data_IF_734074851379
#
_entry.id   IF_734074851379
#
_cell.length_a   1.000
_cell.length_b   1.000
_cell.length_c   1.000
_cell.angle_alpha   90.00
_cell.angle_beta   90.00
_cell.angle_gamma   90.00
#
_symmetry.space_group_name_H-M   'P 1'
#
loop_
_entity.id
_entity.type
_entity.pdbx_description
1 polymer ?
#
# COMPACT_ATOMS: atom_id res chain seq x y z
N UNK A 1 31.05 10.37 11.88
CA UNK A 1 29.77 9.76 12.49
C UNK A 1 29.21 8.44 12.13
N UNK A 2 29.25 7.68 12.85
CA UNK A 2 28.64 6.72 13.04
C UNK A 2 27.07 7.06 12.20
N UNK A 3 26.61 6.89 10.99
CA UNK A 3 24.73 6.93 11.90
C UNK A 3 24.30 5.75 12.72
N UNK A 4 23.61 6.06 13.49
CA UNK A 4 22.95 4.95 14.31
C UNK A 4 21.33 5.09 13.42
N UNK A 5 21.01 4.04 12.93
CA UNK A 5 19.75 3.73 12.15
C UNK A 5 18.39 4.25 13.17
N UNK A 6 18.44 3.40 14.26
CA UNK A 6 17.67 3.53 15.50
C UNK A 6 17.66 4.83 15.87
N UNK A 7 18.56 5.83 16.25
CA UNK A 7 18.18 6.98 17.01
C UNK A 7 17.63 7.65 16.17
N UNK A 8 17.92 7.65 14.76
CA UNK A 8 17.66 8.25 13.22
C UNK A 8 16.08 7.77 13.09
N UNK A 9 15.90 7.03 13.11
CA UNK A 9 14.32 6.39 12.83
C UNK A 9 13.66 7.11 14.22
N UNK A 10 13.99 6.90 15.70
CA UNK A 10 13.57 6.96 16.86
C UNK A 10 13.12 8.42 16.76
N UNK A 11 14.01 9.91 16.07
CA UNK A 11 13.56 11.19 16.29
C UNK A 11 12.55 11.49 14.85
N UNK A 12 13.15 11.27 14.14
CA UNK A 12 11.71 11.46 12.84
C UNK A 12 10.59 10.64 13.22
N UNK A 13 10.91 9.25 13.66
CA UNK A 13 9.08 8.87 14.37
C UNK A 13 8.34 9.91 15.38
N UNK A 14 9.10 10.08 16.40
CA UNK A 14 8.88 10.70 17.63
C UNK A 14 8.18 12.13 17.18
N UNK A 15 8.95 12.95 15.68
CA UNK A 15 8.86 14.60 15.36
C UNK A 15 7.52 14.17 14.67
N UNK A 16 7.07 13.28 13.79
CA UNK A 16 6.28 13.01 13.13
C UNK A 16 4.84 12.59 13.90
N UNK A 17 4.84 11.69 14.96
CA UNK A 17 4.08 11.31 15.69
C UNK A 17 3.21 12.45 16.33
N UNK A 18 4.18 13.56 16.76
CA UNK A 18 3.66 14.54 17.96
C UNK A 18 2.47 15.26 17.03
N UNK A 19 3.14 15.48 15.68
CA UNK A 19 1.78 16.12 14.94
C UNK A 19 0.83 15.38 14.55
N UNK A 20 1.22 14.00 14.30
CA UNK A 20 -0.19 13.21 14.22
C UNK A 20 -1.07 13.45 15.75
N UNK A 21 -0.30 13.39 16.85
CA UNK A 21 -1.22 13.20 18.01
C UNK A 21 -1.53 14.73 18.14
N UNK A 22 -1.46 15.97 18.13
CA UNK A 22 -2.02 17.17 17.97
C UNK A 22 -3.17 17.23 16.97
N UNK A 23 -2.64 16.69 15.74
CA UNK A 23 -4.18 17.07 14.48
C UNK A 23 -5.39 15.82 15.40
N UNK A 24 -4.63 14.35 15.66
CA UNK A 24 -6.03 13.71 16.12
C UNK A 24 -6.53 14.01 17.65
N UNK A 25 -6.13 14.95 18.23
CA UNK A 25 -6.65 15.56 19.70
C UNK A 25 -6.00 14.55 20.59
N UNK A 26 -5.02 13.93 20.85
CA UNK A 26 -4.26 12.85 21.91
C UNK A 26 -4.23 13.75 22.63
N UNK A 27 -4.23 13.33 24.43
CA UNK A 27 -4.19 13.81 25.38
C UNK A 27 -2.33 13.85 25.71
N UNK A 28 -1.51 14.83 26.28
CA UNK A 28 0.08 14.60 26.54
C UNK A 28 0.10 13.49 27.65
N UNK A 29 -0.52 13.37 28.38
CA UNK A 29 -0.62 12.00 29.08
C UNK A 29 -0.60 10.65 28.14
N UNK A 30 -1.58 10.67 27.30
CA UNK A 30 -1.82 9.13 26.96
C UNK A 30 -0.69 9.39 25.59
N UNK A 31 -0.04 10.47 25.01
CA UNK A 31 0.57 10.90 23.98
C UNK A 31 2.14 10.18 25.17
N UNK A 32 2.17 10.40 25.87
CA UNK A 32 3.63 10.19 26.68
C UNK A 32 3.12 8.44 27.27
N UNK A 33 2.25 8.03 27.34
CA UNK A 33 2.23 6.39 28.03
C UNK A 33 2.65 5.07 26.66
N UNK A 34 2.03 6.08 25.40
CA UNK A 34 2.04 5.21 24.06
C UNK A 34 3.15 4.92 23.83
N UNK A 35 3.81 6.44 23.69
CA UNK A 35 4.98 6.51 23.16
C UNK A 35 6.61 6.25 23.92
N UNK A 36 6.11 5.60 25.28
CA UNK A 36 7.04 5.11 25.98
C UNK A 36 6.83 3.42 25.62
N UNK A 37 5.36 2.77 25.30
CA UNK A 37 5.68 1.48 25.16
C UNK A 37 6.14 1.58 23.35
N UNK A 38 6.29 2.36 22.41
CA UNK A 38 6.80 1.96 21.52
C UNK A 38 8.17 2.46 21.34
N UNK A 39 9.08 3.23 22.56
CA UNK A 39 10.40 3.40 22.73
C UNK A 39 11.20 1.86 23.24
N UNK A 40 9.75 1.50 24.14
CA UNK A 40 10.41 0.37 24.75
C UNK A 40 10.38 -0.82 23.56
N UNK A 41 9.49 -0.98 23.02
CA UNK A 41 9.28 -1.59 21.84
C UNK A 41 10.19 -1.46 20.85
N UNK A 42 11.13 -0.57 20.35
CA UNK A 42 12.32 0.11 19.19
C UNK A 42 13.57 -0.52 20.68
N UNK A 43 13.86 -0.26 21.56
CA UNK A 43 14.67 -0.77 22.32
C UNK A 43 14.49 -2.39 22.55
N UNK A 44 14.04 -3.27 22.35
CA UNK A 44 14.16 -4.51 22.65
C UNK A 44 14.48 -5.26 21.42
N UNK A 45 13.71 -4.30 20.12
CA UNK A 45 13.90 -4.81 18.35
C UNK A 45 15.76 -4.40 18.59
N UNK A 46 16.17 -3.12 19.14
CA UNK A 46 17.61 -3.00 19.09
C UNK A 46 18.58 -3.91 20.02
N UNK A 47 17.78 -4.53 21.16
CA UNK A 47 18.91 -5.45 21.82
C UNK A 47 18.67 -7.02 21.59
N UNK A 48 17.90 -7.35 20.32
CA UNK A 48 16.80 -8.69 20.46
C UNK A 48 18.44 -9.42 19.67
N UNK A 49 18.72 -11.01 20.20
CA UNK A 49 19.77 -11.47 20.04
C UNK A 49 18.87 -12.68 19.75
N UNK A 50 19.67 -13.19 18.46
CA UNK A 50 19.52 -14.92 18.16
C UNK A 50 19.03 -15.98 19.16
N UNK A 51 18.55 -15.62 20.28
CA UNK A 51 17.90 -16.45 21.11
C UNK A 51 16.43 -16.83 21.22
N UNK A 52 15.86 -17.83 20.89
CA UNK A 52 14.78 -18.34 20.44
C UNK A 52 13.70 -17.87 21.65
N UNK A 53 13.71 -18.37 22.83
CA UNK A 53 13.13 -18.87 24.09
C UNK A 53 12.72 -16.81 24.83
N UNK A 54 14.42 -16.22 24.58
CA UNK A 54 14.26 -14.92 24.72
C UNK A 54 13.33 -13.90 24.17
N UNK A 55 13.24 -14.40 22.85
CA UNK A 55 12.66 -13.51 22.20
C UNK A 55 10.89 -13.73 22.02
N UNK A 56 10.94 -15.41 22.63
CA UNK A 56 8.96 -15.82 22.68
C UNK A 56 9.02 -15.32 24.03
N UNK A 57 9.93 -14.85 24.60
CA UNK A 57 9.48 -13.92 26.48
C UNK A 57 9.62 -12.61 26.33
N UNK A 58 10.11 -11.86 25.34
CA UNK A 58 10.05 -10.56 25.03
C UNK A 58 8.82 -10.55 24.20
N UNK A 59 8.16 -11.32 23.08
CA UNK A 59 7.29 -11.12 22.73
C UNK A 59 5.98 -10.94 23.65
N UNK A 60 5.63 -11.86 24.68
CA UNK A 60 4.67 -12.32 26.14
C UNK A 60 4.89 -10.68 26.72
N UNK A 61 5.80 -10.47 27.29
CA UNK A 61 5.97 -9.51 27.83
C UNK A 61 5.71 -8.29 27.37
N UNK A 62 6.10 -7.77 26.13
CA UNK A 62 5.67 -6.79 25.23
C UNK A 62 4.09 -6.74 25.07
N UNK A 63 3.35 -7.72 24.39
CA UNK A 63 2.22 -7.76 24.17
C UNK A 63 1.35 -7.25 25.88
N UNK A 64 1.67 -8.54 26.89
CA UNK A 64 1.18 -8.00 28.57
C UNK A 64 1.18 -6.70 28.53
N UNK A 65 2.17 -6.03 28.69
CA UNK A 65 1.92 -4.31 28.62
C UNK A 65 1.62 -3.71 27.59
N UNK A 66 1.34 -4.22 26.56
CA UNK A 66 0.76 -3.35 25.49
C UNK A 66 -1.08 -3.47 26.10
N UNK A 67 -1.05 -4.67 26.58
CA UNK A 67 -2.76 -5.38 26.78
C UNK A 67 -3.11 -4.20 27.71
N UNK A 68 -1.97 -4.33 28.70
CA UNK A 68 -2.44 -3.19 30.12
C UNK A 68 -2.59 -1.73 29.53
N UNK A 69 -1.77 -0.97 29.16
CA UNK A 69 -1.61 0.38 28.40
C UNK A 69 -2.99 0.32 27.89
N UNK A 70 -3.74 -0.65 26.50
CA UNK A 70 -4.77 -0.39 25.97
C UNK A 70 -6.22 -0.21 27.15
N UNK A 71 -5.95 -1.23 28.06
CA UNK A 71 -7.15 -1.46 28.94
C UNK A 71 -7.30 -1.05 30.20
N UNK A 72 -6.85 -0.13 30.55
CA UNK A 72 -6.45 0.67 31.70
C UNK A 72 -5.54 2.01 31.79
N UNK A 73 -4.72 2.37 30.92
CA UNK A 73 -3.85 3.72 30.97
C UNK A 73 -4.41 4.25 29.97
N UNK A 74 -5.05 3.92 28.95
CA UNK A 74 -5.11 5.42 28.03
C UNK A 74 -6.66 5.45 27.76
N UNK A 75 -7.01 6.47 26.73
CA UNK A 75 -8.49 6.37 26.63
C UNK A 75 -8.66 5.27 25.71
N UNK A 76 -9.69 4.85 25.28
CA UNK A 76 -10.02 4.12 23.94
C UNK A 76 -10.05 5.53 22.65
N UNK A 77 -10.21 6.63 22.91
CA UNK A 77 -10.42 7.29 21.59
C UNK A 77 -8.17 7.43 20.75
N UNK A 78 -7.81 7.27 21.76
CA UNK A 78 -5.96 6.83 21.31
C UNK A 78 -6.17 5.65 20.31
N UNK A 79 -6.74 5.05 20.16
CA UNK A 79 -6.70 3.92 19.34
C UNK A 79 -6.56 4.79 17.65
N UNK A 80 -7.02 5.35 17.57
CA UNK A 80 -7.00 5.60 16.15
C UNK A 80 -5.53 6.13 15.80
N UNK A 81 -4.78 6.35 16.75
CA UNK A 81 -3.16 6.80 16.80
C UNK A 81 -2.41 5.92 17.24
N UNK A 82 -2.54 4.90 17.92
CA UNK A 82 -2.01 3.66 17.81
C UNK A 82 -1.68 2.54 16.28
N UNK A 83 -2.93 2.40 15.97
CA UNK A 83 -2.90 1.96 14.87
C UNK A 83 -1.95 1.88 13.92
N UNK A 84 -1.78 3.69 13.56
CA UNK A 84 -0.82 4.13 12.22
C UNK A 84 1.07 3.99 13.02
N UNK A 85 0.88 4.06 14.07
CA UNK A 85 1.85 3.89 14.58
C UNK A 85 2.72 2.03 14.37
N UNK A 86 1.69 1.55 14.70
CA UNK A 86 1.71 -0.19 14.79
C UNK A 86 1.88 -0.48 13.20
N UNK A 87 1.79 -0.07 12.35
CA UNK A 87 1.28 -0.19 10.87
C UNK A 87 3.30 0.29 10.46
N UNK A 88 3.49 1.66 11.13
CA UNK A 88 4.98 2.48 10.20
C UNK A 88 5.62 1.47 11.50
N UNK A 89 5.67 0.67 12.18
CA UNK A 89 6.79 0.19 12.99
C UNK A 89 6.77 -1.45 12.09
N UNK A 90 5.81 -2.01 12.53
CA UNK A 90 5.52 -3.43 11.13
C UNK A 90 6.56 -3.21 9.83
N UNK A 91 6.08 -1.60 9.27
CA UNK A 91 6.88 -1.95 7.62
C UNK A 91 8.13 -1.45 7.95
N UNK A 92 8.78 -0.75 9.09
CA UNK A 92 9.88 -0.51 9.22
C UNK A 92 11.05 -1.72 10.04
N UNK A 93 10.67 -2.43 11.02
CA UNK A 93 10.88 -3.97 11.56
C UNK A 93 10.72 -5.33 10.40
N UNK A 94 10.29 -4.91 9.37
CA UNK A 94 10.35 -5.99 7.82
C UNK A 94 10.76 -4.99 6.59
N UNK A 95 11.99 -3.52 6.57
CA UNK A 95 12.83 -3.35 5.95
C UNK A 95 13.99 -3.61 6.25
N UNK A 96 15.14 -2.72 5.40
CA UNK A 96 16.26 -2.67 4.74
C UNK A 96 17.02 -1.60 5.75
N UNK A 97 15.93 -0.49 6.41
CA UNK A 97 16.82 0.57 6.93
C UNK A 97 17.19 -0.10 8.40
N UNK A 98 16.30 -1.12 9.28
CA UNK A 98 16.46 -1.45 10.59
C UNK A 98 16.88 -2.69 10.42
N UNK A 99 17.82 -3.12 11.47
CA UNK A 99 18.42 -4.79 11.29
C UNK A 99 17.19 -5.45 11.33
N UNK A 100 16.88 -6.72 10.20
CA UNK A 100 15.12 -7.33 9.86
C UNK A 100 15.86 -8.63 10.13
N UNK A 101 16.63 -9.49 10.20
CA UNK A 101 17.25 -10.91 10.43
C UNK A 101 17.31 -11.34 11.36
N UNK A 102 17.05 -11.02 12.41
CA UNK A 102 16.99 -11.02 13.91
C UNK A 102 15.69 -11.10 14.70
N UNK A 103 14.65 -10.46 14.27
CA UNK A 103 13.61 -10.26 14.66
C UNK A 103 12.05 -11.02 14.48
N UNK A 104 12.02 -11.68 14.10
CA UNK A 104 11.01 -12.47 13.92
C UNK A 104 9.90 -12.34 14.64
N UNK A 105 10.32 -12.52 15.80
CA UNK A 105 9.34 -12.67 16.93
C UNK A 105 8.38 -11.11 17.12
N UNK A 106 9.14 -10.29 16.58
CA UNK A 106 8.57 -8.90 17.27
C UNK A 106 7.73 -8.30 16.02
N UNK A 107 8.55 -8.71 14.78
CA UNK A 107 7.50 -8.44 13.62
C UNK A 107 5.82 -9.45 13.73
N UNK A 108 5.98 -10.71 14.02
CA UNK A 108 5.16 -11.43 14.47
C UNK A 108 4.07 -10.49 15.53
N UNK A 109 4.83 -10.11 16.57
CA UNK A 109 3.86 -9.57 17.91
C UNK A 109 2.68 -8.30 16.55
N UNK A 110 3.92 -7.70 16.06
CA UNK A 110 2.91 -6.80 15.69
C UNK A 110 2.01 -7.43 14.68
N UNK A 111 2.21 -8.39 13.56
CA UNK A 111 1.21 -8.22 12.42
C UNK A 111 0.37 -9.23 13.22
N UNK A 112 0.59 -10.19 13.63
CA UNK A 112 -0.49 -11.23 14.28
C UNK A 112 -1.60 -11.34 15.54
N UNK A 113 -0.18 -10.25 16.33
CA UNK A 113 -0.87 -10.15 17.79
C UNK A 113 -1.74 -8.81 17.91
N UNK A 114 -1.53 -7.85 17.36
CA UNK A 114 -1.38 -6.41 17.47
C UNK A 114 -2.34 -5.64 16.64
N UNK A 115 -2.28 -5.64 15.33
CA UNK A 115 -2.54 -4.85 13.94
C UNK A 115 -3.72 -5.31 13.63
N UNK A 116 -4.31 -6.82 13.86
CA UNK A 116 -5.11 -7.38 13.09
C UNK A 116 -5.92 -7.30 14.53
N UNK A 117 -5.77 -7.17 15.42
CA UNK A 117 -6.85 -6.72 16.25
C UNK A 117 -7.61 -5.23 15.93
N UNK A 118 -6.76 -4.17 15.52
CA UNK A 118 -6.85 -2.94 15.46
C UNK A 118 -7.85 -2.55 14.16
N UNK A 119 -6.86 -3.40 13.11
CA UNK A 119 -7.43 -2.81 11.79
C UNK A 119 -8.80 -3.20 11.34
N UNK A 120 -9.38 -4.50 12.10
CA UNK A 120 -10.79 -5.16 12.17
C UNK A 120 -11.98 -4.20 13.41
N UNK A 121 -11.52 -3.58 14.42
CA UNK A 121 -12.02 -3.08 14.87
C UNK A 121 -12.87 -2.08 15.02
N UNK A 122 -14.28 -2.15 14.09
CA UNK A 122 -15.11 -1.11 13.55
C UNK A 122 -15.32 -0.06 14.97
N UNK A 123 -15.13 -0.59 15.99
CA UNK A 123 -15.29 0.88 17.35
C UNK A 123 -14.26 2.02 17.12
N UNK A 124 -13.14 1.17 16.30
CA UNK A 124 -12.37 3.24 16.37
C UNK A 124 -12.68 3.55 15.26
N UNK A 125 -13.08 5.10 15.64
CA UNK A 125 -13.52 5.46 14.28
C UNK A 125 -13.15 6.53 13.82
N UNK A 126 -12.92 6.64 12.38
CA UNK A 126 -12.10 7.84 11.57
C UNK A 126 -12.98 8.92 11.56
N UNK A 127 -13.07 10.10 11.53
CA UNK A 127 -13.56 11.34 10.35
C UNK A 127 -12.53 10.91 8.96
N UNK A 128 -13.03 11.10 7.84
CA UNK A 128 -12.03 11.55 6.42
C UNK A 128 -10.73 12.61 7.02
N UNK A 129 -11.14 13.44 8.21
CA UNK A 129 -10.13 14.57 8.18
C UNK A 129 -8.98 13.42 8.94
N UNK A 130 -9.56 12.81 10.35
CA UNK A 130 -8.35 11.87 10.91
C UNK A 130 -7.42 10.96 10.32
N UNK A 131 -8.15 10.47 9.29
CA UNK A 131 -7.55 9.47 8.11
C UNK A 131 -6.51 9.85 7.24
N UNK A 132 -7.33 11.27 6.58
CA UNK A 132 -6.31 12.25 5.71
C UNK A 132 -4.96 12.39 7.12
N UNK A 133 -5.18 13.45 8.03
CA UNK A 133 -3.71 13.18 9.24
C UNK A 133 -2.76 11.87 9.20
N UNK A 134 -3.87 10.58 9.13
CA UNK A 134 -2.99 9.45 9.00
C UNK A 134 -2.52 9.18 8.12
N UNK A 135 -2.55 9.36 7.25
CA UNK A 135 -1.88 9.32 5.71
C UNK A 135 -0.83 10.14 5.42
N UNK A 136 -0.92 11.01 5.85
CA UNK A 136 0.27 11.88 5.98
C UNK A 136 1.11 11.47 6.94
N UNK A 137 1.18 11.04 7.99
CA UNK A 137 1.82 10.35 9.02
C UNK A 137 2.67 9.12 8.59
N UNK A 138 1.76 8.40 7.70
CA UNK A 138 2.47 7.27 7.00
C UNK A 138 3.26 7.15 5.40
N UNK A 139 3.16 8.42 5.18
CA UNK A 139 3.26 8.59 3.41
C UNK A 139 5.18 8.28 3.10
N UNK A 140 5.86 8.75 4.25
CA UNK A 140 7.31 8.88 3.98
C UNK A 140 7.99 8.04 4.76
N UNK A 141 8.20 7.12 3.60
CA UNK A 141 9.32 5.99 4.32
C UNK A 141 10.50 5.53 3.62
N UNK A 142 11.86 5.19 4.47
CA UNK A 142 12.23 4.52 3.92
C UNK A 142 12.82 3.47 3.31
N UNK A 143 11.78 2.72 3.50
CA UNK A 143 11.92 1.82 3.32
C UNK A 143 10.35 1.30 2.74
N UNK A 144 9.75 0.71 1.56
CA UNK A 144 7.88 0.07 1.63
C UNK A 144 8.33 -1.49 1.46
N UNK A 145 8.00 -2.15 3.02
CA UNK A 145 8.31 -3.59 3.07
C UNK A 145 7.50 -4.24 2.24
N UNK A 146 8.21 -5.46 1.45
CA UNK A 146 6.98 -5.92 0.76
C UNK A 146 6.26 -7.10 1.89
N UNK A 147 6.91 -7.11 3.25
CA UNK A 147 6.25 -8.70 4.01
C UNK A 147 5.38 -7.86 4.94
N UNK A 148 5.44 -6.55 5.30
CA UNK A 148 4.75 -5.94 6.16
C UNK A 148 3.10 -5.57 5.81
N UNK A 149 2.65 -6.34 4.43
CA UNK A 149 1.21 -5.49 4.28
C UNK A 149 0.97 -4.32 4.99
N UNK A 150 1.59 -3.65 4.25
CA UNK A 150 1.61 -1.92 4.85
C UNK A 150 0.41 -0.92 4.23
N UNK A 151 0.28 -1.46 2.76
CA UNK A 151 -0.24 -0.74 1.95
C UNK A 151 -1.87 -1.25 2.42
N UNK A 152 -1.75 -2.95 2.14
CA UNK A 152 -3.15 -3.58 2.23
C UNK A 152 -3.85 -3.15 3.92
N UNK A 153 -2.99 -2.97 4.60
CA UNK A 153 -3.15 -2.84 6.08
C UNK A 153 -3.97 -1.24 5.90
N UNK A 154 -3.72 -0.17 5.33
CA UNK A 154 -3.90 1.34 5.23
C UNK A 154 -5.60 1.42 4.39
N UNK A 155 -5.56 0.42 3.29
CA UNK A 155 -6.64 0.17 2.63
C UNK A 155 -7.70 -0.38 3.56
N UNK A 156 -7.58 -1.56 4.38
CA UNK A 156 -8.70 -2.45 4.79
C UNK A 156 -9.22 -1.48 5.97
N UNK A 157 -8.24 -0.48 6.60
CA UNK A 157 -9.04 0.68 7.52
C UNK A 157 -10.33 1.44 7.09
N UNK A 158 -9.76 2.02 5.75
CA UNK A 158 -10.75 2.13 4.75
C UNK A 158 -11.67 1.68 4.18
N UNK A 159 -11.12 0.42 3.93
CA UNK A 159 -12.71 -0.43 3.60
C UNK A 159 -14.05 -0.90 4.52
N UNK A 160 -13.08 -1.45 5.79
CA UNK A 160 -13.82 -1.58 6.72
C UNK A 160 -14.91 -0.78 7.41
N UNK A 161 -14.52 0.41 7.21
CA UNK A 161 -15.14 1.62 7.75
C UNK A 161 -15.98 2.86 6.83
N UNK A 162 -15.28 2.62 5.64
CA UNK A 162 -16.18 3.33 4.65
C UNK A 162 -15.82 5.01 4.78
N UNK A 163 -14.39 5.22 5.19
CA UNK A 163 -14.17 6.54 5.29
C UNK A 163 -14.58 7.67 4.34
N UNK A 164 -14.78 7.09 3.24
CA UNK A 164 -14.64 7.57 1.91
C UNK A 164 -15.62 8.14 1.21
N UNK A 165 -16.81 7.52 1.91
CA UNK A 165 -18.36 7.82 1.80
C UNK A 165 -19.22 9.16 2.36
N UNK A 166 -17.93 9.46 3.46
CA UNK A 166 -18.15 10.75 4.21
C UNK A 166 -17.32 11.79 3.91
N UNK A 167 -16.16 11.65 3.17
CA UNK A 167 -15.21 12.40 2.82
C UNK A 167 -15.85 13.62 1.68
N UNK A 168 -15.41 14.27 1.57
CA UNK A 168 -14.94 15.44 0.45
C UNK A 168 -14.51 14.74 -0.43
N UNK A 169 -14.69 15.40 -1.85
CA UNK A 169 -13.56 15.05 -2.64
C UNK A 169 -12.02 15.51 -2.50
N UNK A 170 -11.77 16.49 -2.09
CA UNK A 170 -10.50 17.03 -1.59
C UNK A 170 -9.90 16.61 -0.74
N UNK A 171 -10.81 15.68 0.14
CA UNK A 171 -9.84 15.06 1.63
C UNK A 171 -9.53 13.42 1.02
N UNK A 172 -10.90 13.15 -0.05
CA UNK A 172 -10.51 12.03 -0.71
C UNK A 172 -9.10 11.96 -1.28
N UNK A 173 -9.22 12.77 -2.22
CA UNK A 173 -7.94 13.33 -3.47
C UNK A 173 -6.14 13.36 -2.48
N UNK A 174 -6.84 14.43 -1.59
CA UNK A 174 -5.94 14.17 -0.79
C UNK A 174 -4.95 13.12 -0.08
N UNK A 175 -5.81 12.32 0.47
CA UNK A 175 -5.51 10.88 1.36
C UNK A 175 -5.17 10.02 0.33
N UNK A 176 -5.83 9.84 -1.16
CA UNK A 176 -5.25 8.98 -1.60
C UNK A 176 -3.99 9.30 -2.59
N UNK A 177 -3.58 10.38 -2.52
CA UNK A 177 -2.23 10.90 -3.23
C UNK A 177 -1.40 10.71 -1.99
N UNK A 178 -1.69 10.20 -0.64
CA UNK A 178 -0.38 10.27 0.41
C UNK A 178 -0.14 8.35 -0.14
N UNK A 179 -1.29 8.04 0.10
CA UNK A 179 -1.27 6.40 -0.38
C UNK A 179 -0.30 6.17 -1.74
N UNK A 180 -0.63 6.71 -2.77
CA UNK A 180 -0.30 6.97 -3.90
C UNK A 180 1.33 6.83 -3.96
N UNK A 181 1.56 8.32 -2.93
CA UNK A 181 3.28 8.48 -2.56
C UNK A 181 4.17 7.45 -1.92
N UNK A 182 2.95 6.03 -0.95
CA UNK A 182 4.09 4.84 -0.67
C UNK A 182 3.77 3.65 -1.45
N UNK A 183 3.11 4.10 -2.64
CA UNK A 183 3.16 3.60 -4.03
C UNK A 183 4.14 3.60 -4.27
N UNK A 184 4.62 4.63 -4.78
CA UNK A 184 5.65 5.51 -5.50
C UNK A 184 6.98 4.81 -5.41
N UNK A 185 7.13 5.30 -3.68
CA UNK A 185 8.43 4.48 -3.23
C UNK A 185 8.67 3.25 -3.39
N UNK A 186 8.18 2.36 -3.63
CA UNK A 186 8.04 0.62 -3.28
C UNK A 186 9.78 0.36 -4.68
N UNK A 187 10.26 -0.31 -4.05
CA UNK A 187 11.68 -0.55 -4.74
C UNK A 187 11.42 -1.48 -5.78
N UNK A 188 9.93 -2.68 -5.28
CA UNK A 188 9.53 -3.15 -5.90
C UNK A 188 8.30 -3.78 -6.33
N UNK A 189 7.58 -3.88 -7.28
CA UNK A 189 5.99 -4.05 -7.13
C UNK A 189 5.93 -5.81 -7.40
N UNK A 190 5.55 -6.51 -7.14
CA UNK A 190 5.20 -7.87 -7.17
C UNK A 190 3.90 -7.92 -7.82
N UNK A 191 2.92 -6.89 -7.68
CA UNK A 191 1.70 -7.51 -8.19
C UNK A 191 1.37 -5.56 -7.91
N UNK A 192 0.05 -5.84 -8.67
CA UNK A 192 -0.54 -3.67 -8.32
C UNK A 192 -2.37 -4.27 -7.84
N UNK A 193 -2.14 -5.20 -6.74
CA UNK A 193 -3.61 -5.51 -6.10
C UNK A 193 -3.89 -4.14 -5.24
N UNK A 194 -2.90 -3.52 -4.43
CA UNK A 194 -3.51 -2.42 -4.05
C UNK A 194 -3.43 -1.41 -5.18
N UNK A 195 -3.28 -1.09 -6.11
CA UNK A 195 -3.21 0.29 -7.04
C UNK A 195 -4.81 -0.31 -7.75
N UNK A 196 -4.85 -0.93 -8.02
CA UNK A 196 -6.37 -1.76 -8.41
C UNK A 196 -7.46 -0.99 -7.52
N UNK A 197 -6.87 -1.92 -5.88
CA UNK A 197 -8.14 -1.60 -4.86
C UNK A 197 -8.33 0.32 -4.62
N UNK A 198 -7.11 1.15 -5.26
CA UNK A 198 -7.57 2.31 -5.14
C UNK A 198 -8.01 2.56 -6.39
N UNK A 199 -8.00 2.27 -7.19
CA UNK A 199 -8.73 2.35 -8.46
C UNK A 199 -10.54 2.29 -8.62
N UNK A 200 -10.60 1.44 -7.48
CA UNK A 200 -11.73 1.09 -7.06
C UNK A 200 -12.50 2.22 -6.43
N UNK A 201 -11.68 3.23 -5.90
CA UNK A 201 -12.62 4.00 -5.07
C UNK A 201 -12.68 5.10 -5.83
N UNK A 202 -12.56 5.66 -7.10
CA UNK A 202 -12.47 6.66 -7.53
C UNK A 202 -14.02 6.70 -8.72
N UNK A 203 -14.71 7.38 -8.60
CA UNK A 203 -16.04 7.92 -9.03
C UNK A 203 -15.75 9.52 -10.07
N UNK A 204 -17.10 9.61 -10.56
CA UNK A 204 -16.82 10.17 -11.68
C UNK A 204 -16.91 12.01 -11.18
N UNK A 205 -16.98 12.16 -9.59
CA UNK A 205 -16.72 13.18 -8.75
C UNK A 205 -15.49 13.68 -8.84
N UNK A 206 -14.31 12.83 -9.04
CA UNK A 206 -12.89 12.76 -8.52
C UNK A 206 -12.18 12.60 -9.58
N UNK A 207 -12.60 13.93 -10.11
CA UNK A 207 -11.66 14.74 -11.70
C UNK A 207 -10.19 14.52 -11.63
N UNK A 208 -10.09 15.14 -10.23
CA UNK A 208 -8.26 16.17 -10.01
C UNK A 208 -7.51 14.70 -9.87
N UNK A 209 -8.53 13.07 -9.23
CA UNK A 209 -8.06 12.29 -8.93
C UNK A 209 -7.24 11.47 -10.10
N UNK A 210 -8.27 11.85 -11.54
CA UNK A 210 -8.10 10.77 -12.76
C UNK A 210 -7.25 11.81 -13.04
N UNK A 211 -6.79 12.95 -13.62
CA UNK A 211 -5.79 13.54 -13.71
C UNK A 211 -4.85 13.31 -12.87
N UNK A 212 -4.77 12.96 -11.56
CA UNK A 212 -3.02 12.94 -10.83
C UNK A 212 -2.86 11.46 -11.53
N UNK A 213 -3.64 10.59 -11.63
CA UNK A 213 -3.67 8.51 -12.11
C UNK A 213 -3.05 8.37 -13.58
N UNK A 214 -3.49 10.04 -14.42
CA UNK A 214 -2.44 9.76 -15.92
C UNK A 214 -1.27 10.25 -15.67
N UNK A 215 -0.84 10.78 -14.84
CA UNK A 215 0.80 11.67 -14.66
C UNK A 215 1.41 10.68 -13.68
N UNK A 216 0.93 9.62 -12.65
CA UNK A 216 1.24 9.10 -11.74
C UNK A 216 2.40 7.70 -12.63
N UNK A 217 3.37 8.17 -11.69
CA UNK A 217 4.69 6.88 -11.73
C UNK A 217 5.47 6.50 -10.76
N UNK A 218 5.85 5.36 -10.66
CA UNK A 218 6.54 5.23 -9.64
C UNK A 218 7.76 5.57 -9.72
N UNK A 219 8.52 5.56 -8.67
CA UNK A 219 10.21 5.66 -8.52
C UNK A 219 10.96 5.32 -9.43
N UNK A 220 10.84 3.46 -9.19
CA UNK A 220 11.87 2.58 -9.68
C UNK A 220 11.37 2.31 -11.14
N UNK A 221 10.52 3.38 -11.70
CA UNK A 221 9.92 2.96 -13.17
C UNK A 221 9.34 1.76 -13.90
N UNK A 222 9.03 0.95 -12.85
CA UNK A 222 8.70 -0.66 -13.40
C UNK A 222 7.90 -0.81 -14.24
N UNK A 223 8.15 -2.16 -15.10
CA UNK A 223 7.19 -2.24 -16.67
C UNK A 223 5.82 -2.06 -16.20
N UNK A 224 5.31 -2.38 -15.11
CA UNK A 224 3.97 -3.09 -15.23
C UNK A 224 3.09 -1.26 -14.89
N UNK A 225 3.84 -0.52 -13.74
CA UNK A 225 3.33 1.08 -14.03
C UNK A 225 3.69 1.70 -15.10
N UNK A 226 4.82 1.41 -15.97
CA UNK A 226 5.06 1.96 -17.89
C UNK A 226 3.95 1.75 -18.55
N UNK A 227 3.31 0.28 -18.29
CA UNK A 227 2.22 -0.17 -19.10
C UNK A 227 0.83 0.60 -18.90
N UNK A 228 0.70 0.59 -17.43
CA UNK A 228 -0.41 1.48 -16.58
C UNK A 228 -0.18 2.73 -16.98
N UNK A 229 0.49 3.13 -17.34
CA UNK A 229 0.69 4.66 -17.37
C UNK A 229 0.24 4.96 -18.94
N UNK A 230 0.63 3.99 -20.45
CA UNK A 230 0.25 3.80 -21.23
C UNK A 230 -1.01 4.03 -21.88
N UNK A 231 -1.83 2.89 -20.79
CA UNK A 231 -3.46 2.68 -20.48
C UNK A 231 -4.01 4.25 -20.12
N UNK A 232 -3.44 4.61 -19.34
CA UNK A 232 -3.97 5.94 -18.41
C UNK A 232 -4.16 7.06 -19.51
N UNK A 233 -3.27 6.98 -20.64
CA UNK A 233 -2.93 8.05 -21.43
C UNK A 233 -3.90 8.20 -22.90
N UNK A 234 -4.52 6.56 -23.00
CA UNK A 234 -5.11 6.22 -24.50
C UNK A 234 -6.19 7.09 -24.67
N UNK A 235 -7.48 7.54 -25.44
CA UNK A 235 -8.07 8.74 -25.62
C UNK A 235 -9.14 6.91 -26.14
N UNK A 236 -10.14 6.77 -25.00
CA UNK A 236 -11.02 5.14 -25.29
C UNK A 236 -12.42 5.88 -25.37
N UNK A 237 -12.56 6.93 -24.54
CA UNK A 237 -14.39 7.61 -24.64
C UNK A 237 -14.20 9.09 -24.58
N UNK A 238 -14.89 9.72 -24.79
CA UNK A 238 -15.18 11.25 -25.10
C UNK A 238 -15.37 11.49 -23.72
N UNK A 239 -16.32 10.59 -23.13
CA UNK A 239 -16.35 11.25 -21.74
C UNK A 239 -15.42 10.83 -21.11
N UNK A 240 -14.96 11.66 -19.92
CA UNK A 240 -13.50 11.49 -19.16
C UNK A 240 -14.12 10.29 -18.25
N UNK A 241 -15.15 9.96 -17.59
CA UNK A 241 -15.42 9.19 -16.48
C UNK A 241 -15.90 7.58 -17.48
N UNK A 242 -16.19 7.94 -18.57
CA UNK A 242 -16.06 6.54 -18.82
C UNK A 242 -15.52 6.10 -19.40
N UNK A 243 -14.10 6.45 -20.21
CA UNK A 243 -12.70 6.32 -20.34
C UNK A 243 -12.14 5.62 -19.53
N UNK A 244 -11.96 6.69 -18.24
CA UNK A 244 -11.58 6.24 -17.25
C UNK A 244 -11.60 4.91 -16.78
N UNK A 245 -13.02 4.49 -16.96
CA UNK A 245 -13.40 3.30 -16.06
C UNK A 245 -13.60 1.97 -17.10
N UNK A 246 -13.58 2.62 -18.56
CA UNK A 246 -12.90 1.36 -19.36
C UNK A 246 -11.67 0.67 -19.63
N UNK A 247 -11.04 2.16 -19.04
CA UNK A 247 -9.05 1.61 -18.76
C UNK A 247 -8.80 1.31 -17.25
N UNK A 248 -9.93 1.20 -16.26
CA UNK A 248 -10.41 0.21 -14.93
C UNK A 248 -10.16 -1.07 -15.80
N UNK A 249 -11.36 -1.74 -16.25
CA UNK A 249 -11.40 -3.04 -17.03
C UNK A 249 -10.43 -3.01 -17.54
N UNK A 250 -10.20 -2.63 -18.16
CA UNK A 250 -9.35 -3.28 -19.32
C UNK A 250 -7.46 -3.30 -18.58
N UNK A 251 -7.33 -2.99 -17.41
CA UNK A 251 -6.05 -2.87 -16.70
C UNK A 251 -6.23 -4.05 -15.78
N UNK A 252 -7.93 -4.58 -15.38
CA UNK A 252 -8.06 -5.66 -14.67
C UNK A 252 -8.22 -6.48 -15.33
N UNK A 253 -8.90 -6.55 -16.42
CA UNK A 253 -8.48 -8.10 -17.43
C UNK A 253 -7.26 -8.09 -17.95
N UNK A 254 -5.90 -7.15 -18.64
CA UNK A 254 -4.58 -7.75 -18.75
C UNK A 254 -4.08 -8.19 -18.00
N UNK A 255 -4.06 -8.13 -16.85
CA UNK A 255 -3.40 -8.44 -15.16
C UNK A 255 -4.12 -9.86 -15.16
N UNK A 256 -4.93 -10.60 -16.41
CA UNK A 256 -5.27 -12.23 -15.89
C UNK A 256 -4.60 -13.32 -17.19
N UNK A 257 -3.70 -12.64 -17.31
CA UNK A 257 -2.90 -13.30 -18.68
C UNK A 257 -1.86 -14.37 -18.16
N UNK A 258 -2.27 -15.74 -17.80
CA UNK A 258 -1.80 -16.64 -17.14
C UNK A 258 -1.60 -17.77 -18.01
N UNK A 259 -0.04 -18.45 -17.99
CA UNK A 259 -0.09 -19.54 -18.79
C UNK A 259 0.54 -19.65 -20.31
N UNK A 260 0.60 -20.66 -21.05
CA UNK A 260 1.07 -20.81 -22.40
C UNK A 260 0.22 -20.35 -23.25
N UNK A 261 -0.91 -20.26 -23.08
CA UNK A 261 -2.52 -20.23 -23.99
C UNK A 261 -3.69 -19.97 -22.78
N UNK A 262 -4.17 -19.09 -23.77
CA UNK A 262 -5.40 -18.37 -23.27
C UNK A 262 -6.19 -19.07 -22.63
N UNK A 263 -6.42 -19.54 -21.32
CA UNK A 263 -7.71 -20.77 -20.52
C UNK A 263 -8.83 -19.77 -21.01
N UNK A 264 -9.83 -20.91 -20.62
CA UNK A 264 -11.26 -20.79 -21.03
C UNK A 264 -12.07 -19.81 -19.73
N UNK A 265 -11.74 -19.53 -18.64
CA UNK A 265 -12.10 -18.47 -18.22
C UNK A 265 -11.27 -17.43 -18.79
N UNK A 266 -10.37 -17.40 -19.50
CA UNK A 266 -9.23 -15.73 -20.03
C UNK A 266 -10.70 -15.65 -21.12
N UNK A 267 -10.44 -16.48 -22.14
CA UNK A 267 -11.56 -16.29 -23.37
C UNK A 267 -12.95 -15.80 -23.03
N UNK A 268 -13.16 -16.50 -22.11
CA UNK A 268 -14.79 -16.27 -21.45
C UNK A 268 -15.02 -14.55 -21.36
N UNK A 269 -14.01 -14.41 -20.31
CA UNK A 269 -13.91 -12.48 -19.59
C UNK A 269 -13.79 -11.82 -21.33
N UNK A 270 -12.70 -12.57 -21.97
CA UNK A 270 -12.48 -11.56 -23.58
C UNK A 270 -13.92 -11.09 -24.29
N UNK A 271 -14.58 -12.53 -24.16
CA UNK A 271 -15.91 -12.20 -25.09
C UNK A 271 -16.75 -11.46 -24.34
N UNK A 272 -16.87 -11.14 -23.14
CA UNK A 272 -17.43 -10.54 -22.40
C UNK A 272 -16.97 -8.64 -22.50
N UNK A 273 -15.87 -8.64 -22.19
CA UNK A 273 -15.16 -7.10 -22.83
C UNK A 273 -15.19 -6.76 -24.20
N UNK A 274 -15.36 -7.62 -25.16
CA UNK A 274 -15.60 -7.46 -26.71
C UNK A 274 -17.03 -6.77 -26.89
N UNK A 275 -17.90 -7.60 -25.92
CA UNK A 275 -19.25 -7.02 -26.28
C UNK A 275 -19.36 -5.88 -25.76
N UNK A 276 -18.72 -5.38 -24.99
CA UNK A 276 -18.71 -3.99 -24.45
C UNK A 276 -17.55 -2.50 -24.95
N UNK A 277 -16.75 -3.29 -25.64
CA UNK A 277 -15.52 -2.46 -25.86
C UNK A 277 -15.34 -2.84 -27.19
N UNK A 278 -15.51 -1.44 -28.10
CA UNK A 278 -14.90 -1.70 -29.75
C UNK A 278 -13.56 -2.36 -29.96
N UNK A 279 -13.28 -3.15 -31.30
CA UNK A 279 -12.52 -4.13 -31.60
C UNK A 279 -11.35 -3.14 -31.96
N UNK A 280 -11.41 -2.07 -32.17
CA UNK A 280 -10.52 -0.99 -32.64
C UNK A 280 -10.13 -0.65 -31.10
N UNK A 281 -10.57 -0.17 -30.26
CA UNK A 281 -9.81 0.13 -28.91
C UNK A 281 -9.41 -0.75 -28.30
N UNK A 282 -9.70 -1.79 -28.17
CA UNK A 282 -9.12 -3.22 -27.92
C UNK A 282 -7.39 -3.52 -28.55
N UNK A 283 -7.60 -3.36 -29.79
CA UNK A 283 -6.70 -3.74 -30.47
C UNK A 283 -5.39 -2.06 -29.86
N UNK A 284 -6.12 -1.30 -30.18
CA UNK A 284 -5.58 0.30 -29.83
C UNK A 284 -4.60 -0.11 -28.77
N UNK A 285 -5.34 -0.71 -27.25
CA UNK A 285 -4.79 -0.75 -26.37
C UNK A 285 -3.74 -2.08 -26.36
N UNK A 286 -3.84 -3.00 -26.61
CA UNK A 286 -2.86 -4.34 -27.03
C UNK A 286 -1.78 -4.07 -27.97
N UNK A 287 -1.50 -3.06 -28.29
CA UNK A 287 -0.31 -2.93 -29.37
C UNK A 287 0.17 -1.70 -28.40
N UNK A 288 -0.55 -0.89 -27.51
CA UNK A 288 -0.02 0.37 -26.57
C UNK A 288 0.79 -0.48 -25.15
N UNK A 289 0.02 -1.62 -24.75
CA UNK A 289 0.76 -2.34 -24.22
C UNK A 289 1.80 -3.30 -24.45
N UNK A 290 2.06 -3.98 -25.96
CA UNK A 290 3.02 -4.78 -26.83
C UNK A 290 4.47 -3.35 -26.60
N UNK A 291 4.21 -2.12 -26.82
CA UNK A 291 5.38 -1.41 -26.84
C UNK A 291 6.48 -1.34 -25.94
N UNK A 292 5.87 -2.25 -25.12
CA UNK A 292 6.74 -2.29 -23.66
C UNK A 292 7.06 -3.83 -23.53
N UNK A 293 7.31 -4.48 -24.79
CA UNK A 293 7.86 -6.16 -24.78
C UNK A 293 9.52 -6.15 -23.78
N UNK A 294 10.37 -5.50 -23.57
CA UNK A 294 11.44 -5.31 -22.96
C UNK A 294 11.21 -4.55 -21.60
N UNK A 295 10.09 -4.47 -21.50
CA UNK A 295 9.96 -4.53 -19.09
C UNK A 295 9.21 -5.77 -18.78
N UNK A 296 9.57 -6.90 -19.59
CA UNK A 296 9.30 -8.23 -18.77
C UNK A 296 10.06 -8.75 -17.21
N UNK A 297 11.04 -7.68 -17.13
CA UNK A 297 12.18 -8.16 -15.96
C UNK A 297 12.20 -6.63 -15.55
N UNK A 298 12.62 -6.41 -14.24
CA UNK A 298 13.24 -5.45 -14.01
C UNK A 298 14.73 -5.48 -13.11
N UNK A 299 15.32 -4.67 -13.67
CA UNK A 299 17.15 -4.75 -12.92
C UNK A 299 17.12 -3.41 -11.93
N UNK A 300 17.52 -4.01 -11.08
CA UNK A 300 18.07 -3.64 -9.97
C UNK A 300 19.63 -2.76 -9.42
N UNK A 301 19.90 -1.83 -9.21
CA UNK A 301 21.40 -0.96 -9.09
C UNK A 301 22.33 -1.74 -9.14
N UNK A 302 22.20 -3.02 -8.32
CA UNK A 302 23.19 -3.50 -7.96
C UNK A 302 23.62 -4.61 -8.87
N UNK A 303 22.60 -5.16 -9.94
CA UNK A 303 22.79 -5.55 -11.25
C UNK A 303 22.15 -6.73 -11.08
N UNK A 304 21.18 -7.15 -10.10
CA UNK A 304 20.14 -8.48 -10.44
C UNK A 304 19.00 -8.11 -11.10
N UNK A 305 18.48 -8.87 -11.58
CA UNK A 305 16.96 -8.86 -12.42
C UNK A 305 15.74 -9.80 -12.02
N UNK A 306 15.20 -9.51 -11.47
CA UNK A 306 13.40 -9.63 -11.32
C UNK A 306 12.53 -9.81 -12.25
N UNK A 307 12.00 -10.69 -12.00
CA UNK A 307 10.68 -10.89 -13.47
C UNK A 307 9.56 -10.14 -12.52
N UNK A 308 8.96 -8.86 -14.02
CA UNK A 308 7.80 -8.12 -13.78
C UNK A 308 6.77 -9.10 -14.02
N UNK A 309 5.96 -9.95 -13.32
CA UNK A 309 5.07 -10.93 -13.63
C UNK A 309 4.00 -9.98 -13.31
N UNK A 310 3.55 -8.72 -13.43
CA UNK A 310 2.29 -8.50 -13.72
C UNK A 310 2.40 -7.56 -15.31
N UNK A 311 3.78 -6.95 -16.20
CA UNK A 311 4.40 -6.54 -16.88
C UNK A 311 3.85 -7.81 -17.82
N UNK A 312 4.32 -9.07 -17.78
CA UNK A 312 4.29 -10.35 -18.21
C UNK A 312 3.16 -10.66 -18.57
N UNK A 313 2.22 -10.88 -17.72
CA UNK A 313 0.78 -10.92 -18.03
C UNK A 313 -0.04 -9.71 -18.87
N UNK A 314 0.17 -8.73 -18.71
CA UNK A 314 -0.18 -7.48 -19.51
C UNK A 314 0.23 -7.81 -20.73
N UNK A 315 1.22 -8.04 -21.01
CA UNK A 315 2.28 -8.44 -22.15
C UNK A 315 1.74 -9.74 -22.92
N UNK A 316 1.02 -10.91 -22.23
CA UNK A 316 0.51 -12.02 -22.98
C UNK A 316 -1.35 -11.68 -23.42
N UNK A 317 -1.70 -11.26 -22.52
CA UNK A 317 -3.09 -10.81 -23.00
C UNK A 317 -3.09 -9.85 -24.16
N UNK A 318 -2.36 -9.02 -23.97
CA UNK A 318 -1.88 -8.15 -25.67
C UNK A 318 -1.74 -8.67 -26.65
N UNK A 319 -0.90 -10.05 -26.27
CA UNK A 319 -0.56 -10.99 -27.43
C UNK A 319 -1.66 -11.56 -28.13
N UNK A 320 -2.29 -11.83 -27.26
CA UNK A 320 -3.49 -12.77 -27.42
C UNK A 320 -4.64 -12.18 -28.12
N UNK A 321 -5.15 -10.80 -27.45
CA UNK A 321 -5.49 -9.83 -28.47
C UNK A 321 -5.36 -9.54 -29.42
N UNK A 322 -4.24 -9.54 -30.30
CA UNK A 322 -3.52 -9.27 -31.35
C UNK A 322 -3.15 -10.48 -32.30
N UNK A 323 -3.62 -11.54 -31.90
CA UNK A 323 -3.82 -12.85 -32.53
C UNK A 323 -5.55 -13.30 -32.76
N UNK A 324 -5.79 -12.92 -32.26
CA UNK A 324 -7.87 -12.85 -32.14
C UNK A 324 -7.91 -11.92 -33.38
N UNK A 325 -8.44 -11.09 -33.08
CA UNK A 325 -8.75 -9.49 -33.45
C UNK A 325 -7.66 -8.80 -34.55
#
# INVERSE_FOLDING_TARGET
>A
MTDNPYLTFKNDEFAKSEILAKELNISASDFIKIQNWFYLLLLKHEQAIHDKEEQVKTEKELEAKFNELISSEIERKCYKYILPKLLHYNNVFNDAFLRSLYVVRLGALLRDNLIGKFVKDKMIVYSPEDFFHITVYLRDNYFVSPNSNFIEDILKIEHVRGIFKQATNDVKFSTLKNILHIIHQKAFHHDIICFKKILKLVSAKDVALIDYLKKFQVENQQGCYKILNGIFNLEIAEDDWDDFDIKVQLINFFDTGRGANPSAGWKKKFQELSGTIDSKKLLLTANTVLKNDNCKNFEFDYGAQWGDDTAKRFLKSAQWIRAIL
#
